data_IF_567666516856
#
_entry.id   IF_567666516856
#
_cell.length_a   1.000
_cell.length_b   1.000
_cell.length_c   1.000
_cell.angle_alpha   90.00
_cell.angle_beta   90.00
_cell.angle_gamma   90.00
#
_symmetry.space_group_name_H-M   'P 1'
#
loop_
_entity.id
_entity.type
_entity.pdbx_description
1 polymer ?
#
# COMPACT_ATOMS: atom_id res chain seq x y z
N UNK A 1 -11.17 -37.48 21.81
CA UNK A 1 -12.71 -37.11 21.19
C UNK A 1 -11.82 -35.97 19.79
N UNK A 2 -11.66 -36.44 18.86
CA UNK A 2 -11.65 -35.51 17.72
C UNK A 2 -12.19 -35.73 16.81
N UNK A 3 -12.65 -34.46 16.82
CA UNK A 3 -13.92 -33.70 15.95
C UNK A 3 -13.21 -33.65 14.47
N UNK A 4 -13.20 -34.49 13.61
CA UNK A 4 -12.84 -34.35 11.72
C UNK A 4 -13.90 -33.42 11.24
N UNK A 5 -13.20 -32.46 10.63
CA UNK A 5 -13.86 -31.35 9.46
C UNK A 5 -14.48 -31.82 8.60
N UNK A 6 -15.78 -31.02 7.88
CA UNK A 6 -15.81 -30.91 6.51
C UNK A 6 -17.43 -30.37 6.74
N UNK A 7 -17.01 -28.80 6.35
CA UNK A 7 -18.40 -28.66 5.58
C UNK A 7 -18.17 -28.08 4.22
N UNK A 8 -19.07 -28.53 3.31
CA UNK A 8 -18.90 -28.72 1.81
C UNK A 8 -19.66 -27.45 1.58
N UNK A 9 -19.49 -25.99 0.90
CA UNK A 9 -19.87 -25.07 0.48
C UNK A 9 -20.22 -25.09 -0.88
N UNK A 10 -21.52 -25.95 -1.81
CA UNK A 10 -21.88 -25.53 -2.81
C UNK A 10 -22.97 -24.15 -3.19
N UNK A 11 -22.90 -23.42 -3.41
CA UNK A 11 -23.99 -22.72 -3.94
C UNK A 11 -23.55 -22.55 -5.68
N UNK A 12 -24.42 -22.47 -6.51
CA UNK A 12 -24.45 -23.10 -7.49
C UNK A 12 -24.96 -21.31 -7.99
N UNK A 13 -24.33 -20.74 -9.48
CA UNK A 13 -24.56 -20.42 -10.51
C UNK A 13 -25.87 -18.61 -10.14
N UNK A 14 -25.09 -17.40 -10.10
CA UNK A 14 -25.62 -16.46 -10.82
C UNK A 14 -25.57 -16.16 -12.11
N UNK A 15 -26.30 -16.75 -13.24
CA UNK A 15 -26.88 -15.98 -14.28
C UNK A 15 -27.19 -14.42 -14.10
N UNK A 16 -26.48 -13.53 -14.23
CA UNK A 16 -27.12 -12.15 -14.70
C UNK A 16 -27.42 -12.15 -15.79
N UNK A 17 -29.18 -11.84 -16.10
CA UNK A 17 -29.62 -11.94 -17.34
C UNK A 17 -29.04 -10.59 -17.87
N UNK A 18 -29.33 -10.43 -19.42
CA UNK A 18 -28.92 -9.52 -20.38
C UNK A 18 -30.82 -9.02 -20.57
N UNK A 19 -31.00 -8.06 -20.26
CA UNK A 19 -32.23 -7.00 -20.95
C UNK A 19 -31.82 -6.13 -21.78
N UNK A 20 -32.28 -5.95 -22.73
CA UNK A 20 -31.49 -5.17 -24.05
C UNK A 20 -33.09 -4.49 -23.99
N UNK A 21 -32.74 -3.07 -23.58
CA UNK A 21 -33.47 -1.75 -23.69
C UNK A 21 -32.91 -1.41 -24.56
N UNK A 22 -34.01 -1.63 -25.73
CA UNK A 22 -34.17 -0.95 -27.13
C UNK A 22 -35.54 -0.06 -27.14
N UNK A 23 -35.03 1.67 -26.53
CA UNK A 23 -35.96 2.72 -26.69
C UNK A 23 -35.85 3.58 -27.70
N UNK A 24 -36.61 3.04 -29.06
CA UNK A 24 -37.08 4.39 -30.11
C UNK A 24 -38.75 4.46 -30.42
N UNK A 25 -39.53 4.92 -29.76
CA UNK A 25 -40.27 5.89 -29.88
C UNK A 25 -40.43 7.06 -30.70
N UNK A 26 -40.22 7.18 -32.13
CA UNK A 26 -40.35 8.00 -33.41
C UNK A 26 -41.42 8.81 -32.83
N UNK A 27 -41.46 10.32 -32.75
CA UNK A 27 -42.22 11.17 -32.26
C UNK A 27 -41.78 13.18 -32.13
N UNK A 28 -41.91 13.34 -33.21
CA UNK A 28 -41.55 14.76 -32.98
C UNK A 28 -41.30 15.69 -31.92
N UNK A 29 -40.36 16.70 -31.94
CA UNK A 29 -40.19 18.10 -30.67
C UNK A 29 -39.44 18.49 -30.99
N UNK A 30 -39.11 19.39 -31.42
CA UNK A 30 -38.57 21.10 -31.21
C UNK A 30 -37.28 21.14 -30.62
N UNK A 31 -36.31 22.21 -31.05
CA UNK A 31 -35.13 23.22 -31.10
C UNK A 31 -33.80 22.04 -30.49
N UNK A 32 -32.51 22.56 -31.23
CA UNK A 32 -31.33 22.29 -30.77
C UNK A 32 -31.17 22.94 -29.52
N UNK A 33 -31.24 22.61 -28.42
CA UNK A 33 -30.53 23.02 -27.28
C UNK A 33 -29.32 22.44 -27.42
N UNK A 34 -28.10 23.01 -27.52
CA UNK A 34 -26.68 22.52 -27.77
C UNK A 34 -26.28 22.53 -26.34
N UNK A 35 -26.23 20.62 -26.04
CA UNK A 35 -25.16 20.35 -25.00
C UNK A 35 -23.86 21.03 -25.30
N UNK A 36 -22.99 21.76 -24.94
CA UNK A 36 -21.81 22.04 -24.45
C UNK A 36 -21.40 20.69 -24.25
N UNK A 37 -21.04 19.69 -24.62
CA UNK A 37 -20.11 18.22 -24.27
C UNK A 37 -19.09 18.79 -24.07
N UNK A 38 -18.32 19.54 -22.85
CA UNK A 38 -16.63 19.00 -22.61
C UNK A 38 -16.53 17.55 -22.84
N UNK A 39 -16.56 17.09 -23.72
CA UNK A 39 -16.00 15.29 -24.07
C UNK A 39 -14.47 15.59 -23.29
N UNK A 40 -14.37 14.87 -22.39
CA UNK A 40 -13.31 14.76 -21.85
C UNK A 40 -12.14 13.30 -22.69
N UNK A 41 -11.41 13.81 -22.96
CA UNK A 41 -10.82 12.95 -24.00
C UNK A 41 -10.19 11.69 -23.22
N UNK A 42 -11.11 10.44 -23.50
CA UNK A 42 -10.39 9.02 -22.74
C UNK A 42 -8.88 8.69 -23.73
N UNK A 43 -8.23 8.96 -22.58
CA UNK A 43 -6.79 7.91 -23.03
C UNK A 43 -7.22 6.31 -23.21
N UNK A 44 -6.67 5.76 -24.29
CA UNK A 44 -7.03 4.27 -24.24
C UNK A 44 -5.16 4.36 -23.43
N UNK A 45 -5.23 3.06 -22.68
CA UNK A 45 -4.54 2.67 -21.93
C UNK A 45 -3.99 1.12 -23.38
N UNK A 46 -3.16 1.52 -24.45
CA UNK A 46 -2.67 0.21 -24.22
C UNK A 46 -2.25 -0.71 -23.49
N UNK A 47 -2.14 -2.05 -23.96
CA UNK A 47 -2.08 -3.06 -22.74
C UNK A 47 -0.84 -2.85 -22.97
N UNK A 48 0.28 -3.91 -21.37
CA UNK A 48 1.05 -4.66 -21.31
C UNK A 48 2.74 -3.99 -20.54
N UNK A 49 2.29 -4.72 -19.55
CA UNK A 49 3.98 -4.07 -18.32
C UNK A 49 3.85 -2.53 -18.10
N UNK A 50 2.26 -2.48 -17.31
CA UNK A 50 2.17 -1.26 -16.45
C UNK A 50 3.18 -1.56 -15.47
N UNK A 51 4.54 -1.40 -15.27
CA UNK A 51 5.10 -1.02 -14.14
C UNK A 51 4.81 0.24 -13.94
N UNK A 52 3.29 0.77 -13.76
CA UNK A 52 2.75 1.69 -12.99
C UNK A 52 2.42 1.65 -11.51
N UNK A 53 2.96 1.32 -10.73
CA UNK A 53 2.86 0.66 -9.32
C UNK A 53 3.91 1.08 -8.63
N UNK A 54 5.15 1.73 -9.52
CA UNK A 54 6.59 2.05 -8.34
C UNK A 54 6.80 3.33 -7.72
N UNK A 55 5.13 4.41 -8.12
CA UNK A 55 5.70 5.95 -7.41
C UNK A 55 5.07 5.50 -5.66
N UNK A 56 4.28 4.60 -5.12
CA UNK A 56 3.59 4.65 -4.16
C UNK A 56 3.97 3.64 -3.29
N UNK A 57 4.67 2.75 -3.61
CA UNK A 57 5.60 1.63 -2.50
C UNK A 57 6.84 1.50 -2.66
N UNK A 58 7.63 1.21 -2.10
CA UNK A 58 8.82 1.09 -1.87
C UNK A 58 9.26 -0.65 -2.76
N UNK A 59 9.85 -0.17 -3.57
CA UNK A 59 10.27 -1.79 -3.90
C UNK A 59 11.14 -2.39 -3.51
N UNK A 60 11.11 -3.78 -3.66
CA UNK A 60 12.11 -5.33 -2.85
C UNK A 60 13.25 -4.82 -3.45
N UNK A 61 13.97 -4.55 -4.48
CA UNK A 61 15.00 -4.71 -4.22
C UNK A 61 16.04 -3.49 -3.77
N UNK A 62 15.31 -2.08 -3.64
CA UNK A 62 15.59 -1.06 -2.72
C UNK A 62 15.35 -1.86 -1.54
N UNK A 63 14.73 -1.80 -0.82
CA UNK A 63 14.25 -2.74 0.55
C UNK A 63 15.80 -3.52 0.79
N UNK A 64 15.96 -4.41 -0.12
CA UNK A 64 17.01 -5.44 0.00
C UNK A 64 18.39 -5.13 0.18
N UNK A 65 18.45 -4.04 -0.84
CA UNK A 65 19.95 -2.76 -0.86
C UNK A 65 19.69 -2.15 0.88
N UNK A 66 18.72 -1.24 1.43
CA UNK A 66 18.43 -1.09 2.50
C UNK A 66 19.45 -2.00 3.70
N UNK A 67 18.70 -3.28 3.93
CA UNK A 67 18.88 -4.56 4.68
C UNK A 67 20.53 -4.40 4.75
N UNK A 68 20.93 -4.90 3.63
CA UNK A 68 22.24 -5.04 3.24
C UNK A 68 23.19 -4.06 4.08
N UNK A 69 23.09 -2.65 3.51
CA UNK A 69 23.79 -1.18 4.35
C UNK A 69 23.65 -1.43 5.93
N UNK A 70 22.34 -1.96 5.67
CA UNK A 70 22.57 -2.13 7.41
C UNK A 70 21.71 -1.25 7.99
N UNK A 71 20.89 -0.46 7.28
CA UNK A 71 19.84 0.62 7.37
C UNK A 71 19.10 0.37 8.65
N UNK A 72 19.15 1.09 9.85
CA UNK A 72 17.60 1.18 10.55
C UNK A 72 16.62 1.43 10.47
N UNK A 73 15.57 0.93 10.65
CA UNK A 73 14.12 1.58 11.13
C UNK A 73 14.23 3.12 11.42
N UNK A 74 14.75 3.37 12.26
CA UNK A 74 15.55 4.92 12.87
C UNK A 74 15.82 5.84 11.49
N UNK A 75 16.97 5.22 10.75
CA UNK A 75 17.34 6.24 10.03
C UNK A 75 16.53 6.07 8.80
N UNK A 76 15.71 5.28 8.25
CA UNK A 76 14.48 5.08 7.17
C UNK A 76 13.93 5.78 7.63
N UNK A 77 13.07 5.97 8.83
CA UNK A 77 12.37 7.30 9.26
C UNK A 77 12.97 8.67 9.20
N UNK A 78 14.39 8.53 9.51
CA UNK A 78 14.54 9.91 9.60
C UNK A 78 15.22 10.18 7.93
N UNK A 79 15.57 9.98 6.96
CA UNK A 79 16.06 9.99 5.45
C UNK A 79 13.98 10.29 5.33
N UNK A 80 13.30 10.05 5.38
CA UNK A 80 11.61 10.16 4.51
C UNK A 80 11.39 11.10 5.93
N UNK A 81 11.90 11.86 6.52
CA UNK A 81 12.18 12.81 7.49
C UNK A 81 10.58 12.93 8.47
N UNK A 82 10.04 12.13 9.10
CA UNK A 82 9.09 11.70 9.67
C UNK A 82 9.28 10.71 11.15
N UNK A 83 10.27 10.69 11.00
CA UNK A 83 10.94 10.28 12.47
C UNK A 83 10.47 11.00 14.09
N UNK A 84 10.55 12.43 13.84
CA UNK A 84 9.84 13.39 14.94
C UNK A 84 8.30 12.67 14.64
N UNK A 85 7.69 12.75 13.70
CA UNK A 85 5.69 13.05 13.51
C UNK A 85 5.51 11.53 14.26
N UNK A 86 6.32 10.60 13.57
CA UNK A 86 6.29 8.92 14.38
C UNK A 86 6.05 9.24 16.22
N UNK A 87 7.36 10.29 16.31
CA UNK A 87 7.01 10.00 17.94
C UNK A 87 6.67 10.88 19.00
N UNK A 88 5.82 11.82 18.06
CA UNK A 88 4.86 12.85 18.92
C UNK A 88 3.65 12.26 18.59
N UNK A 89 3.06 11.85 17.25
CA UNK A 89 1.78 11.05 17.14
C UNK A 89 1.45 9.87 17.74
N UNK A 90 2.90 9.25 17.88
CA UNK A 90 2.51 7.78 18.83
C UNK A 90 2.56 7.89 20.25
N UNK A 91 3.11 8.77 20.79
CA UNK A 91 2.85 9.18 21.98
C UNK A 91 1.70 10.27 22.82
N UNK A 92 1.54 10.97 21.63
CA UNK A 92 0.03 11.96 21.67
C UNK A 92 -1.24 11.45 21.24
N UNK A 93 -1.46 10.48 20.98
CA UNK A 93 -2.30 10.00 20.19
C UNK A 93 -3.23 10.93 19.77
N UNK A 94 -2.76 11.66 19.17
CA UNK A 94 -3.67 13.31 18.55
C UNK A 94 -4.43 12.51 17.28
N UNK A 95 -5.41 13.36 16.97
CA UNK A 95 -6.40 13.84 15.84
C UNK A 95 -5.18 13.96 14.45
N UNK A 96 -4.23 13.67 14.37
CA UNK A 96 -3.91 13.63 13.56
C UNK A 96 -3.08 12.30 12.81
N UNK A 97 -3.33 11.17 13.73
CA UNK A 97 -2.35 9.91 13.57
C UNK A 97 -2.76 8.86 12.53
N UNK A 98 -4.19 9.29 12.52
CA UNK A 98 -4.82 8.86 10.96
C UNK A 98 -4.37 9.27 9.82
N UNK A 99 -4.52 10.79 9.94
CA UNK A 99 -4.62 11.64 8.69
C UNK A 99 -2.73 11.14 7.89
N UNK A 100 -1.80 11.41 9.61
CA UNK A 100 -0.24 11.02 9.25
C UNK A 100 -0.09 9.15 8.29
N UNK A 101 -1.11 7.59 9.12
CA UNK A 101 -0.73 6.67 8.20
C UNK A 101 -0.90 6.93 6.77
N UNK A 102 -2.23 7.69 6.43
CA UNK A 102 -2.27 8.12 5.24
C UNK A 102 -1.00 8.03 4.11
N UNK A 103 0.23 8.90 4.94
CA UNK A 103 1.34 9.76 3.80
C UNK A 103 1.78 8.22 2.93
N UNK A 104 2.21 9.05 2.21
CA UNK A 104 3.33 8.10 1.31
C UNK A 104 4.62 7.78 2.07
N UNK A 105 5.31 8.82 2.69
CA UNK A 105 6.45 8.93 3.46
C UNK A 105 6.03 7.83 4.76
N UNK A 106 4.99 7.52 5.67
CA UNK A 106 4.82 6.69 6.58
C UNK A 106 3.90 5.22 5.90
N UNK A 107 3.89 5.41 4.51
CA UNK A 107 4.02 3.72 3.73
C UNK A 107 4.96 3.47 3.46
N UNK A 108 5.99 3.59 2.63
CA UNK A 108 7.16 3.82 2.56
C UNK A 108 8.21 2.65 4.04
N UNK A 109 7.81 3.87 5.26
CA UNK A 109 8.59 3.67 6.44
C UNK A 109 7.71 2.45 6.75
N UNK A 110 6.49 1.95 7.01
CA UNK A 110 6.26 0.74 6.72
C UNK A 110 6.27 -0.76 6.28
N UNK A 111 5.94 -0.27 5.26
CA UNK A 111 6.95 -1.38 3.87
C UNK A 111 7.96 -2.00 4.30
N UNK A 112 8.91 -0.75 4.64
CA UNK A 112 10.05 -1.68 5.00
C UNK A 112 10.56 -2.24 6.36
N UNK A 113 9.68 -1.93 7.42
CA UNK A 113 9.50 -2.22 8.70
C UNK A 113 8.96 -3.80 8.68
N UNK A 114 7.85 -3.88 7.48
CA UNK A 114 7.16 -4.95 7.23
C UNK A 114 8.26 -6.61 6.57
N UNK A 115 9.04 -5.82 5.40
CA UNK A 115 10.03 -6.41 4.75
C UNK A 115 11.22 -7.29 5.96
N UNK A 116 11.46 -6.38 6.57
CA UNK A 116 12.82 -6.64 7.95
C UNK A 116 12.14 -7.79 8.49
N UNK A 117 10.62 -7.38 9.02
CA UNK A 117 9.91 -8.65 9.69
C UNK A 117 10.22 -9.91 9.31
N UNK A 118 9.56 -9.79 7.87
CA UNK A 118 9.74 -10.68 6.75
C UNK A 118 11.21 -11.54 6.71
N UNK A 119 12.18 -10.49 6.57
CA UNK A 119 13.66 -11.14 5.89
C UNK A 119 14.08 -12.11 7.74
N UNK A 120 13.30 -11.60 8.36
CA UNK A 120 13.88 -12.04 9.89
C UNK A 120 13.39 -13.45 10.33
N UNK A 121 12.31 -14.26 9.53
CA UNK A 121 11.81 -15.25 9.40
C UNK A 121 12.40 -16.51 8.31
N UNK A 122 13.06 -15.70 7.60
CA UNK A 122 13.99 -16.57 6.42
C UNK A 122 15.21 -16.70 7.11
N UNK A 123 16.27 -17.98 7.39
CA UNK A 123 17.29 -18.29 7.78
C UNK A 123 18.51 -17.60 6.90
N UNK A 124 18.20 -17.36 6.02
CA UNK A 124 19.40 -16.63 5.35
C UNK A 124 19.32 -15.00 5.53
N UNK A 125 18.80 -14.34 5.95
CA UNK A 125 18.92 -13.12 6.53
C UNK A 125 18.48 -12.85 8.03
N UNK A 126 18.19 -13.72 8.41
CA UNK A 126 17.82 -13.23 10.17
C UNK A 126 19.31 -12.93 10.96
N UNK A 127 20.50 -13.45 10.43
CA UNK A 127 21.66 -12.72 11.10
C UNK A 127 21.71 -11.34 10.98
N UNK A 128 21.50 -10.75 9.35
CA UNK A 128 21.49 -9.46 8.66
C UNK A 128 20.37 -8.67 9.82
N UNK A 129 19.11 -9.30 9.67
CA UNK A 129 18.20 -8.37 10.62
C UNK A 129 18.40 -8.37 12.13
N UNK A 130 19.40 -9.06 12.56
CA UNK A 130 20.06 -9.16 13.95
C UNK A 130 20.54 -8.05 13.90
N UNK A 131 21.72 -7.90 13.09
CA UNK A 131 22.81 -7.20 13.08
C UNK A 131 22.04 -5.59 12.65
N UNK A 132 21.00 -5.13 12.56
CA UNK A 132 20.28 -3.94 12.30
C UNK A 132 19.54 -3.75 13.17
N UNK A 133 19.28 -4.94 14.11
CA UNK A 133 18.68 -4.16 15.48
C UNK A 133 19.63 -4.25 16.49
N UNK A 134 20.36 -4.78 16.46
CA UNK A 134 22.09 -4.43 17.76
C UNK A 134 22.25 -3.02 17.26
N UNK A 135 22.21 -2.56 15.82
CA UNK A 135 22.81 -1.10 15.54
C UNK A 135 21.82 -0.14 16.31
N UNK A 136 20.47 -0.60 15.96
CA UNK A 136 19.40 0.47 16.16
C UNK A 136 19.43 0.50 17.79
N UNK A 137 19.56 -0.50 18.40
CA UNK A 137 19.87 -0.46 19.89
C UNK A 137 20.94 0.24 20.49
N UNK A 138 22.39 0.37 19.50
CA UNK A 138 23.10 1.01 19.95
C UNK A 138 22.89 2.59 19.74
N UNK A 139 22.16 3.16 18.83
CA UNK A 139 21.87 4.41 18.36
C UNK A 139 21.01 5.28 19.56
N UNK A 140 19.97 3.90 19.99
CA UNK A 140 19.17 4.52 20.59
C UNK A 140 19.63 4.68 22.09
N UNK A 141 21.05 3.96 22.57
CA UNK A 141 21.49 4.32 23.86
C UNK A 141 22.33 5.11 23.62
N UNK A 142 22.53 5.78 22.80
CA UNK A 142 23.49 7.01 22.93
C UNK A 142 22.41 8.31 22.58
N UNK A 143 21.62 8.28 22.08
CA UNK A 143 20.41 9.57 22.33
C UNK A 143 20.19 9.33 23.68
N UNK A 144 20.25 8.60 24.82
CA UNK A 144 19.97 8.29 25.81
C UNK A 144 21.07 8.85 27.19
N UNK A 145 22.22 9.37 26.72
CA UNK A 145 23.11 9.95 27.13
C UNK A 145 23.29 10.98 26.84
#
# INVERSE_FOLDING_TARGET
>A
MRLSKILMTLIASFLVANESFSFATSGQGFTPIEPCQRSLRARQSTTKDSEDSEARTLDNKTMMEMMTKLITKEEHAADLGILDDIMKLTTTNGGGLTQFMKTVAYKKHIAYVDFLNTMKRKKEYAELVAKIKEKSKKMQGILAE
#
